data_IF_251947444971
#
_entry.id   IF_251947444971
#
_cell.length_a   1.000
_cell.length_b   1.000
_cell.length_c   1.000
_cell.angle_alpha   90.00
_cell.angle_beta   90.00
_cell.angle_gamma   90.00
#
_symmetry.space_group_name_H-M   'P 1'
#
loop_
_entity.id
_entity.type
_entity.pdbx_description
1 polymer ?
#
# COMPACT_ATOMS: atom_id res chain seq x y z
N UNK A 1 -24.42 9.97 0.45
CA UNK A 1 -25.23 8.51 0.14
C UNK A 1 -23.54 8.00 0.61
N UNK A 2 -23.30 6.36 1.58
CA UNK A 2 -22.10 5.57 1.67
C UNK A 2 -21.90 4.88 0.79
N UNK A 3 -20.33 4.99 0.16
CA UNK A 3 -20.23 3.85 -0.91
C UNK A 3 -19.22 2.95 0.32
N UNK A 4 -20.12 2.29 0.34
CA UNK A 4 -19.83 0.93 1.29
C UNK A 4 -18.04 0.42 0.61
N UNK A 5 -17.85 0.26 -0.38
CA UNK A 5 -16.71 -0.43 -0.63
C UNK A 5 -15.60 0.16 -0.34
N UNK A 6 -15.32 1.68 0.58
CA UNK A 6 -14.41 2.53 0.74
C UNK A 6 -13.73 1.46 2.58
N UNK A 7 -14.70 1.06 3.10
CA UNK A 7 -14.28 0.36 4.52
C UNK A 7 -14.95 -1.15 4.38
N UNK A 8 -14.55 -1.65 3.12
CA UNK A 8 -15.13 -3.27 3.19
C UNK A 8 -13.65 -4.23 3.31
N UNK A 9 -12.49 -3.56 3.49
CA UNK A 9 -11.93 -3.87 4.00
C UNK A 9 -11.33 -4.32 5.40
N UNK A 10 -12.09 -3.65 6.59
CA UNK A 10 -11.64 -3.66 7.41
C UNK A 10 -11.09 -2.42 8.43
N UNK A 11 -10.64 -1.49 7.20
CA UNK A 11 -10.16 -0.43 7.81
C UNK A 11 -10.44 0.91 7.01
N UNK A 12 -10.30 2.41 7.36
CA UNK A 12 -10.48 3.31 6.71
C UNK A 12 -9.47 3.98 6.35
N UNK A 13 -9.11 4.56 4.73
CA UNK A 13 -8.33 5.08 4.81
C UNK A 13 -8.68 6.64 4.54
N UNK A 14 -7.56 7.42 5.19
CA UNK A 14 -7.79 8.89 5.15
C UNK A 14 -6.42 9.12 4.97
N UNK A 15 -6.75 9.99 3.61
CA UNK A 15 -5.21 10.56 2.67
C UNK A 15 -5.65 12.13 3.34
N UNK A 16 -4.30 12.19 3.69
CA UNK A 16 -3.64 13.52 3.69
C UNK A 16 -2.55 14.04 2.68
N UNK A 17 -2.91 15.20 2.63
CA UNK A 17 -1.61 16.34 1.28
C UNK A 17 -0.49 16.62 1.92
N UNK A 18 0.18 17.38 1.21
CA UNK A 18 1.21 17.85 2.27
C UNK A 18 1.17 19.07 1.29
N UNK A 19 1.75 20.02 1.76
CA UNK A 19 1.82 21.31 1.22
C UNK A 19 2.75 21.63 -0.24
N UNK A 20 2.80 22.03 -0.99
CA UNK A 20 3.28 22.59 -2.61
C UNK A 20 4.64 22.68 -2.50
N UNK A 21 5.66 21.58 -2.68
CA UNK A 21 6.60 21.62 -2.83
C UNK A 21 7.15 21.29 -4.03
N UNK A 22 8.66 21.71 -4.49
CA UNK A 22 9.20 21.00 -5.90
C UNK A 22 9.75 19.85 -5.73
N UNK A 23 9.40 18.99 -6.39
CA UNK A 23 9.58 17.41 -6.30
C UNK A 23 10.87 17.74 -7.09
N UNK A 24 12.20 17.10 -6.45
CA UNK A 24 12.91 16.38 -7.25
C UNK A 24 13.55 15.83 -8.99
N UNK A 25 12.47 15.06 -9.31
CA UNK A 25 11.96 14.67 -10.36
C UNK A 25 11.41 15.61 -11.34
N UNK A 26 11.99 15.59 -12.88
CA UNK A 26 11.43 16.05 -13.68
C UNK A 26 10.83 15.39 -14.76
N UNK A 27 10.06 14.15 -14.54
CA UNK A 27 9.32 13.40 -15.18
C UNK A 27 8.09 14.14 -16.47
N UNK A 28 8.56 13.99 -17.73
CA UNK A 28 8.20 14.40 -18.75
C UNK A 28 5.83 14.38 -18.79
N UNK A 29 5.96 13.41 -17.56
CA UNK A 29 4.70 13.02 -17.96
C UNK A 29 3.87 13.55 -16.36
N UNK A 30 4.49 14.24 -15.75
CA UNK A 30 3.94 14.93 -14.57
C UNK A 30 3.59 15.87 -14.55
N UNK A 31 2.12 15.74 -14.24
CA UNK A 31 1.16 17.78 -13.55
C UNK A 31 1.91 18.50 -13.29
N UNK A 32 2.17 19.62 -13.32
CA UNK A 32 2.70 20.79 -12.69
C UNK A 32 1.52 22.03 -12.43
N UNK A 33 0.88 22.08 -11.58
CA UNK A 33 0.35 23.20 -11.31
C UNK A 33 0.45 23.98 -10.39
N UNK A 34 0.37 25.83 -10.57
CA UNK A 34 0.68 26.87 -9.42
C UNK A 34 0.20 25.92 -8.61
N UNK A 35 1.00 26.22 -6.97
CA UNK A 35 0.26 26.40 -5.61
C UNK A 35 -0.31 24.53 -5.49
N UNK A 36 -0.18 23.62 -6.38
CA UNK A 36 -0.99 22.50 -6.01
C UNK A 36 0.44 21.58 -5.97
N UNK A 37 0.39 20.27 -5.11
CA UNK A 37 1.19 19.29 -5.42
C UNK A 37 1.85 18.69 -6.78
N UNK A 38 2.93 18.41 -6.75
CA UNK A 38 3.75 17.84 -7.92
C UNK A 38 2.54 16.19 -8.28
N UNK A 39 2.28 16.29 -9.37
CA UNK A 39 1.45 15.09 -9.66
C UNK A 39 0.13 15.08 -9.30
N UNK A 40 -0.55 16.08 -8.69
CA UNK A 40 -1.84 16.34 -8.71
C UNK A 40 -2.54 17.30 -9.73
N UNK A 41 -3.67 17.24 -9.28
CA UNK A 41 -4.71 18.81 -10.87
C UNK A 41 -5.36 19.18 -9.34
N UNK A 42 -5.83 20.78 -10.00
CA UNK A 42 -5.99 21.48 -8.52
C UNK A 42 -8.22 21.21 -8.42
N UNK A 43 -8.05 20.28 -8.93
CA UNK A 43 -9.81 19.76 -8.69
C UNK A 43 -9.27 18.26 -8.19
N UNK A 44 -8.19 17.57 -7.61
CA UNK A 44 -8.40 16.51 -7.12
C UNK A 44 -9.22 16.56 -5.84
N UNK A 45 -9.91 15.06 -5.19
CA UNK A 45 -9.97 15.49 -3.84
C UNK A 45 -9.52 15.65 -2.76
N UNK A 46 -8.27 15.34 -2.51
CA UNK A 46 -7.39 15.13 -2.10
C UNK A 46 -6.63 16.70 -1.08
N UNK A 47 -6.55 17.32 -2.95
CA UNK A 47 -5.86 18.53 -3.36
C UNK A 47 -7.09 19.38 -2.18
N UNK A 48 -8.22 19.48 -3.39
CA UNK A 48 -9.30 20.28 -2.62
C UNK A 48 -9.61 20.81 -1.21
N UNK A 49 -9.67 18.90 -0.18
CA UNK A 49 -9.47 19.07 1.11
C UNK A 49 -8.44 19.74 1.44
N UNK A 50 -7.55 19.28 0.99
CA UNK A 50 -6.14 20.17 1.63
C UNK A 50 -5.78 21.79 1.30
N UNK A 51 -6.42 22.22 0.33
CA UNK A 51 -6.62 23.73 0.18
C UNK A 51 -7.56 24.54 0.80
N UNK A 52 -8.63 23.93 1.29
CA UNK A 52 -10.17 23.94 2.30
C UNK A 52 -9.15 24.13 3.82
N UNK A 53 -7.93 23.42 4.02
CA UNK A 53 -7.35 22.74 5.29
C UNK A 53 -6.71 23.98 5.44
N UNK A 54 -6.15 24.55 4.46
CA UNK A 54 -4.42 25.49 4.04
C UNK A 54 -3.47 24.45 4.35
N UNK A 55 -3.20 23.46 4.24
CA UNK A 55 -2.30 22.45 3.90
C UNK A 55 -1.84 21.93 5.32
N UNK A 56 -2.69 22.15 6.61
CA UNK A 56 -2.27 21.44 7.76
C UNK A 56 -2.68 20.22 8.21
N UNK A 57 -2.05 19.18 8.63
CA UNK A 57 -2.38 18.06 8.69
C UNK A 57 -3.17 17.45 9.84
N UNK A 58 -3.45 18.34 10.57
CA UNK A 58 -4.20 17.77 11.73
C UNK A 58 -5.63 18.48 10.57
N UNK A 59 -6.31 19.69 10.68
CA UNK A 59 -7.45 19.93 10.28
C UNK A 59 -7.99 19.44 8.65
N UNK A 60 -7.04 18.72 8.03
CA UNK A 60 -7.31 17.60 6.91
C UNK A 60 -7.70 16.19 7.78
N UNK A 61 -7.15 15.88 8.38
CA UNK A 61 -7.45 14.48 9.17
C UNK A 61 -8.76 14.34 9.90
N UNK A 62 -8.83 15.67 10.75
CA UNK A 62 -10.61 15.92 11.31
C UNK A 62 -11.37 16.12 10.42
N UNK A 63 -11.38 17.54 9.62
CA UNK A 63 -12.04 16.98 8.30
C UNK A 63 -12.60 15.86 7.51
N UNK A 64 -11.72 15.24 7.23
CA UNK A 64 -12.17 14.11 6.96
C UNK A 64 -12.67 12.81 7.61
N UNK A 65 -11.98 12.31 8.92
CA UNK A 65 -12.89 11.92 9.68
C UNK A 65 -14.68 12.68 10.03
N UNK A 66 -14.95 13.58 10.47
CA UNK A 66 -15.86 14.19 10.55
C UNK A 66 -16.86 13.96 9.61
N UNK A 67 -16.10 13.71 7.71
CA UNK A 67 -17.56 13.60 6.69
C UNK A 67 -17.18 12.42 6.25
N UNK A 68 -16.56 11.72 7.00
CA UNK A 68 -16.69 10.08 6.93
C UNK A 68 -17.91 9.47 8.07
N UNK A 69 -17.52 9.90 9.15
CA UNK A 69 -18.61 9.90 10.52
C UNK A 69 -20.23 10.14 9.99
N UNK A 70 -20.38 11.30 9.13
CA UNK A 70 -21.62 11.70 8.35
C UNK A 70 -22.22 10.65 7.83
N UNK A 71 -21.05 10.05 6.58
CA UNK A 71 -21.32 8.81 6.21
C UNK A 71 -21.36 7.79 6.43
N UNK A 72 -21.86 7.62 7.72
CA UNK A 72 -22.33 6.52 8.07
C UNK A 72 -20.77 5.27 8.36
N UNK A 73 -19.40 5.55 7.80
CA UNK A 73 -18.02 4.76 8.19
C UNK A 73 -17.44 4.78 9.41
N UNK A 74 -16.96 3.64 9.87
CA UNK A 74 -16.34 3.01 11.12
C UNK A 74 -15.30 3.96 10.95
N UNK A 75 -14.44 4.71 12.12
CA UNK A 75 -13.66 5.29 12.00
C UNK A 75 -12.38 5.06 13.20
N UNK A 76 -12.73 3.80 13.80
CA UNK A 76 -11.82 3.18 14.55
C UNK A 76 -10.39 2.78 14.27
N UNK A 77 -10.46 2.78 12.78
CA UNK A 77 -9.61 2.14 12.02
C UNK A 77 -8.94 2.75 10.96
N UNK A 78 -7.84 3.36 11.21
CA UNK A 78 -7.48 4.28 10.31
C UNK A 78 -6.45 3.91 9.50
N UNK A 79 -6.32 4.09 8.25
CA UNK A 79 -5.13 3.39 7.55
C UNK A 79 -4.78 5.30 6.82
N UNK A 80 -3.47 5.59 7.33
CA UNK A 80 -3.42 7.25 6.83
C UNK A 80 -2.44 7.17 5.62
N UNK A 81 -3.02 7.99 4.53
CA UNK A 81 -2.07 8.02 3.57
C UNK A 81 -1.35 9.31 3.22
N UNK A 82 -0.17 9.30 3.41
CA UNK A 82 0.63 10.21 3.04
C UNK A 82 0.95 10.80 1.76
N UNK A 83 0.32 11.77 0.58
CA UNK A 83 0.10 12.13 -0.03
C UNK A 83 1.10 13.62 -0.72
N UNK A 84 1.47 13.94 -1.59
CA UNK A 84 2.03 14.57 -2.41
C UNK A 84 3.45 15.14 -2.99
N UNK A 85 3.52 14.31 -4.07
CA UNK A 85 4.66 13.90 -4.45
C UNK A 85 5.61 13.20 -4.09
N UNK A 86 6.77 13.31 -3.49
CA UNK A 86 8.21 12.50 -2.72
C UNK A 86 8.45 13.13 -1.39
N UNK A 87 7.35 13.00 -0.80
CA UNK A 87 7.25 13.18 0.87
C UNK A 87 8.83 13.17 1.61
N UNK A 88 9.85 12.45 1.27
CA UNK A 88 10.90 11.91 2.21
C UNK A 88 11.98 13.52 1.10
N UNK A 89 11.80 14.16 0.52
CA UNK A 89 12.77 15.00 -0.53
C UNK A 89 12.15 16.61 0.63
N UNK A 90 11.23 16.65 1.62
CA UNK A 90 10.56 17.61 2.05
C UNK A 90 11.77 17.98 3.17
N UNK A 91 11.86 19.36 3.19
CA UNK A 91 12.79 19.61 5.34
C UNK A 91 12.11 18.37 6.25
N UNK A 92 13.45 17.77 6.43
CA UNK A 92 13.17 17.13 8.00
C UNK A 92 11.95 17.28 9.09
N UNK A 93 12.26 18.85 9.45
CA UNK A 93 11.46 19.19 10.09
C UNK A 93 9.52 19.47 9.74
N UNK A 94 9.59 19.70 8.48
CA UNK A 94 8.25 19.39 8.28
C UNK A 94 7.79 18.17 7.73
N UNK A 95 8.66 17.46 7.77
CA UNK A 95 8.11 16.08 7.40
C UNK A 95 7.46 15.54 9.19
N UNK A 96 8.79 15.98 9.98
CA UNK A 96 7.91 15.72 11.51
C UNK A 96 6.78 16.23 12.34
N UNK A 97 6.93 17.32 11.85
CA UNK A 97 5.82 18.20 12.33
C UNK A 97 4.45 17.70 11.13
N UNK A 98 4.60 17.58 10.43
CA UNK A 98 3.42 16.75 9.58
C UNK A 98 3.00 15.48 10.03
N UNK A 99 3.28 14.88 10.25
CA UNK A 99 3.35 13.01 10.48
C UNK A 99 2.48 13.45 12.05
N UNK A 100 3.20 14.16 12.97
CA UNK A 100 2.91 14.68 14.31
C UNK A 100 1.46 15.42 14.45
N UNK A 101 1.29 16.43 13.61
CA UNK A 101 -0.19 16.77 13.32
C UNK A 101 -1.09 16.06 12.91
N UNK A 102 -0.84 15.20 11.74
CA UNK A 102 -1.63 13.65 11.54
C UNK A 102 -2.21 13.22 12.59
N UNK A 103 -1.16 12.60 13.69
CA UNK A 103 -1.45 11.89 14.62
C UNK A 103 -2.15 12.80 15.65
N UNK A 104 -2.17 14.03 16.17
CA UNK A 104 -2.89 14.93 16.62
C UNK A 104 -4.10 15.13 16.12
N UNK A 105 -4.41 15.19 15.02
CA UNK A 105 -5.69 15.17 14.38
C UNK A 105 -6.13 14.05 14.43
N UNK A 106 -5.84 12.67 14.52
CA UNK A 106 -6.62 11.10 15.09
C UNK A 106 -7.13 11.33 16.21
N UNK A 107 -5.75 12.20 17.22
CA UNK A 107 -5.76 11.78 18.89
C UNK A 107 -6.91 12.62 19.29
N UNK A 108 -7.25 13.93 18.71
CA UNK A 108 -8.16 14.49 19.44
C UNK A 108 -7.61 15.80 20.00
N UNK A 109 -6.01 16.07 19.97
CA UNK A 109 -5.60 16.98 20.90
C UNK A 109 -3.91 16.85 20.72
N UNK A 110 -3.48 17.77 21.33
CA UNK A 110 -1.95 18.67 20.94
C UNK A 110 -0.94 17.46 21.58
N UNK A 111 0.11 17.23 21.09
CA UNK A 111 1.18 17.07 21.97
C UNK A 111 2.14 17.06 22.12
N UNK A 112 3.28 16.82 23.21
CA UNK A 112 4.54 18.04 22.99
C UNK A 112 5.48 17.42 21.69
N UNK A 113 5.50 16.16 21.29
CA UNK A 113 6.55 15.91 20.17
C UNK A 113 5.69 14.29 19.65
N UNK A 114 5.94 14.15 18.48
CA UNK A 114 5.84 13.10 17.60
C UNK A 114 5.70 11.65 19.00
N UNK A 115 6.42 11.60 19.73
CA UNK A 115 6.94 10.07 20.53
C UNK A 115 5.32 10.12 21.60
N UNK A 116 5.08 11.13 22.09
CA UNK A 116 3.77 11.55 22.53
C UNK A 116 2.60 10.84 21.75
N UNK A 117 2.36 12.11 20.47
CA UNK A 117 1.34 11.68 19.87
C UNK A 117 1.46 9.83 19.43
N UNK A 118 2.57 9.48 19.28
CA UNK A 118 2.06 7.58 19.14
C UNK A 118 1.70 7.20 20.40
N UNK A 119 2.32 7.73 21.25
CA UNK A 119 1.98 7.04 22.48
C UNK A 119 -0.30 7.17 22.65
N UNK A 120 -0.44 8.18 22.60
CA UNK A 120 -1.53 8.62 22.86
C UNK A 120 -2.18 7.90 21.79
N UNK A 121 -1.78 7.52 20.77
CA UNK A 121 -2.64 7.02 19.35
C UNK A 121 -3.19 5.54 19.61
N UNK A 122 -2.00 4.70 20.54
CA UNK A 122 -1.90 3.16 20.75
C UNK A 122 -3.43 2.66 21.47
N UNK A 123 -4.00 3.95 22.14
CA UNK A 123 -5.59 3.78 22.87
C UNK A 123 -6.59 5.12 22.18
N UNK A 124 -6.36 5.71 21.11
CA UNK A 124 -7.06 7.07 20.87
C UNK A 124 -8.60 6.06 20.37
N UNK A 125 -9.57 7.08 20.21
CA UNK A 125 -10.50 6.42 19.58
C UNK A 125 -10.62 6.54 18.09
N UNK A 126 -9.07 7.18 17.35
CA UNK A 126 -9.63 7.14 15.94
C UNK A 126 -7.75 6.48 16.19
N UNK A 127 -7.71 5.08 15.52
CA UNK A 127 -6.69 4.59 15.73
C UNK A 127 -5.67 4.60 14.44
N UNK A 128 -4.44 4.65 14.27
CA UNK A 128 -3.68 4.80 13.13
C UNK A 128 -3.49 3.33 13.09
N UNK A 129 -4.01 2.29 12.19
CA UNK A 129 -3.45 0.73 12.54
C UNK A 129 -2.81 0.01 11.12
N UNK A 130 -2.33 1.56 10.23
CA UNK A 130 -1.41 1.42 9.40
C UNK A 130 -1.11 2.84 8.87
N UNK A 131 0.48 3.34 8.43
CA UNK A 131 0.54 4.32 7.62
C UNK A 131 1.71 4.27 6.51
N UNK A 132 0.98 4.93 5.38
CA UNK A 132 1.40 4.38 3.94
C UNK A 132 2.30 6.10 3.51
N UNK A 133 3.33 5.84 3.44
CA UNK A 133 4.27 6.88 2.67
C UNK A 133 4.65 6.46 1.47
N UNK A 134 3.98 7.48 0.19
CA UNK A 134 4.10 7.58 -1.34
C UNK A 134 5.92 8.04 -1.08
N UNK A 135 6.61 7.83 -2.03
CA UNK A 135 8.01 8.09 -2.53
C UNK A 135 8.94 7.49 -3.58
N UNK A 136 9.93 7.97 -4.11
CA UNK A 136 10.56 7.60 -5.38
C UNK A 136 11.86 6.75 -4.70
N UNK A 137 12.30 5.94 -5.61
CA UNK A 137 12.90 4.59 -5.10
C UNK A 137 14.29 4.99 -5.16
N UNK A 138 15.10 6.68 -5.36
CA UNK A 138 15.99 7.03 -5.52
C UNK A 138 16.08 7.73 -3.52
N UNK A 139 14.65 8.04 -3.52
CA UNK A 139 14.50 8.60 -2.01
C UNK A 139 14.29 8.21 -0.92
N UNK A 140 14.60 6.35 -1.05
CA UNK A 140 14.25 5.54 -0.17
C UNK A 140 16.06 4.60 0.15
N UNK A 141 16.69 5.53 1.08
CA UNK A 141 17.95 5.09 1.45
C UNK A 141 17.88 5.00 2.73
N UNK A 142 18.63 4.23 3.28
CA UNK A 142 18.64 4.08 5.11
C UNK A 142 18.41 5.46 6.00
N UNK A 143 18.59 6.28 5.58
CA UNK A 143 18.13 8.00 6.67
C UNK A 143 16.99 8.07 6.66
N UNK A 144 16.26 7.59 5.09
CA UNK A 144 14.80 7.71 4.65
C UNK A 144 14.06 6.78 5.41
N UNK A 145 14.60 5.59 5.42
CA UNK A 145 13.81 4.41 6.40
C UNK A 145 14.04 4.14 7.57
N UNK A 146 14.88 4.60 8.26
CA UNK A 146 15.08 5.53 9.54
C UNK A 146 13.89 6.04 9.96
N UNK A 147 13.90 7.30 9.26
CA UNK A 147 12.84 8.34 9.57
C UNK A 147 11.06 7.73 9.32
N UNK A 148 11.49 6.91 8.48
CA UNK A 148 9.72 5.91 7.92
C UNK A 148 9.59 5.16 9.07
N UNK A 149 10.47 4.69 10.16
CA UNK A 149 10.19 3.77 11.13
C UNK A 149 9.62 4.64 12.53
N UNK A 150 10.26 5.76 12.66
CA UNK A 150 10.04 6.96 13.51
C UNK A 150 9.06 7.01 13.26
N UNK A 151 8.16 7.58 12.63
CA UNK A 151 7.15 7.90 12.02
C UNK A 151 5.86 7.03 12.40
N UNK A 152 6.61 5.96 12.07
CA UNK A 152 5.45 4.34 12.33
C UNK A 152 4.65 3.88 10.73
N UNK A 153 5.61 4.44 9.73
CA UNK A 153 5.14 4.07 8.63
C UNK A 153 5.03 2.30 8.74
N UNK A 154 3.98 1.63 8.13
CA UNK A 154 4.12 0.31 7.77
C UNK A 154 4.57 -0.18 6.05
N UNK A 155 3.35 0.90 5.43
CA UNK A 155 3.69 0.76 3.70
C UNK A 155 4.21 1.82 3.40
N UNK A 156 5.39 1.43 1.93
CA UNK A 156 5.46 2.32 1.42
C UNK A 156 5.43 2.01 -0.11
N UNK A 157 5.36 3.08 -1.14
CA UNK A 157 4.52 2.90 -2.42
C UNK A 157 5.69 3.73 -2.96
N UNK A 158 6.33 2.95 -4.12
CA UNK A 158 7.09 3.55 -4.68
C UNK A 158 6.70 3.29 -5.91
N UNK A 159 7.26 4.78 -6.70
CA UNK A 159 7.11 5.21 -7.89
C UNK A 159 7.79 4.78 -8.55
N UNK A 160 7.82 3.55 -8.91
CA UNK A 160 8.92 2.71 -10.11
C UNK A 160 8.25 2.82 -11.23
N UNK A 161 7.13 3.18 -12.21
CA UNK A 161 6.75 3.41 -13.33
C UNK A 161 6.89 2.23 -14.44
N UNK A 162 7.71 2.03 -14.48
CA UNK A 162 8.40 0.52 -15.30
C UNK A 162 9.65 0.26 -14.98
N UNK A 163 10.28 -0.99 -15.67
CA UNK A 163 11.68 -1.62 -14.70
C UNK A 163 12.52 -1.78 -16.34
N UNK A 164 12.68 -0.52 -16.69
CA UNK A 164 13.37 -0.23 -18.02
C UNK A 164 14.60 1.43 -17.84
N UNK A 165 15.53 1.18 -17.89
CA UNK A 165 16.41 2.67 -17.99
C UNK A 165 16.38 3.46 -18.86
N UNK A 166 16.42 2.74 -19.84
CA UNK A 166 16.05 3.85 -21.06
C UNK A 166 14.88 4.27 -21.08
N UNK A 167 13.58 3.62 -21.29
CA UNK A 167 12.30 4.26 -20.72
C UNK A 167 12.78 5.89 -19.71
N UNK A 168 13.27 5.08 -18.73
CA UNK A 168 13.65 6.34 -17.48
C UNK A 168 14.65 7.48 -17.75
N UNK A 169 15.06 7.46 -18.92
CA UNK A 169 16.68 8.64 -19.28
C UNK A 169 15.61 8.97 -20.12
N UNK A 170 14.53 8.76 -21.36
CA UNK A 170 13.69 9.20 -22.23
C UNK A 170 12.35 10.26 -21.48
N UNK A 171 12.11 9.42 -20.52
CA UNK A 171 10.90 10.13 -19.70
C UNK A 171 11.30 10.89 -18.59
N UNK A 172 12.86 11.19 -18.58
CA UNK A 172 13.40 12.00 -17.52
C UNK A 172 13.34 11.89 -15.89
N UNK A 173 12.93 10.37 -15.52
CA UNK A 173 12.30 10.13 -14.43
C UNK A 173 13.80 9.85 -12.89
N UNK A 174 14.75 10.24 -13.40
CA UNK A 174 16.07 10.65 -12.51
C UNK A 174 16.37 9.47 -11.73
N UNK A 175 15.70 8.22 -11.43
CA UNK A 175 16.17 6.56 -11.11
C UNK A 175 16.35 5.95 -11.68
N UNK A 176 16.87 4.62 -11.67
CA UNK A 176 17.32 3.67 -12.16
C UNK A 176 16.70 2.41 -11.57
N UNK A 177 16.40 1.21 -12.26
CA UNK A 177 16.12 0.16 -11.79
C UNK A 177 16.86 -0.38 -11.20
N UNK A 178 18.39 -0.22 -10.58
CA UNK A 178 19.21 -0.48 -9.57
C UNK A 178 18.44 0.35 -7.98
N UNK A 179 18.23 1.09 -8.43
CA UNK A 179 17.81 2.02 -7.48
C UNK A 179 16.23 1.74 -6.69
N UNK A 180 15.69 1.14 -7.71
CA UNK A 180 14.13 0.10 -7.24
C UNK A 180 14.72 -1.57 -6.77
N UNK A 181 15.56 -1.76 -7.03
CA UNK A 181 16.19 -3.23 -6.60
C UNK A 181 16.69 -2.88 -4.97
N UNK A 182 17.33 -2.23 -5.13
CA UNK A 182 18.03 -1.17 -3.22
C UNK A 182 17.34 -0.82 -2.39
N UNK A 183 15.81 -0.21 -2.74
CA UNK A 183 15.07 0.54 -1.98
C UNK A 183 13.97 -0.67 -1.64
N UNK A 184 14.09 -1.88 -2.54
CA UNK A 184 13.21 -2.73 -2.34
C UNK A 184 13.54 -3.64 -1.52
N UNK A 185 14.50 -3.74 -0.94
CA UNK A 185 15.49 -4.94 -0.23
C UNK A 185 15.55 -4.40 1.11
N UNK A 186 15.92 -2.82 1.16
CA UNK A 186 15.78 -2.29 2.05
C UNK A 186 14.95 -2.25 3.14
N UNK A 187 13.83 -1.95 2.04
CA UNK A 187 12.27 -1.87 2.75
C UNK A 187 11.72 -3.13 3.35
N UNK A 188 12.06 -4.34 2.62
CA UNK A 188 11.88 -5.49 2.93
C UNK A 188 12.72 -6.00 4.62
N UNK A 189 13.88 -5.78 4.45
CA UNK A 189 14.83 -5.98 5.19
C UNK A 189 14.02 -5.15 6.80
N UNK A 190 13.57 -4.15 6.58
CA UNK A 190 13.02 -3.28 7.56
C UNK A 190 11.60 -3.88 8.03
N UNK A 191 10.69 -4.65 7.83
CA UNK A 191 9.52 -5.69 7.63
C UNK A 191 8.23 -4.18 7.03
N UNK A 192 9.23 -3.17 6.09
CA UNK A 192 7.86 -2.41 5.47
C UNK A 192 7.22 -3.35 4.21
N UNK A 193 5.82 -3.43 3.93
CA UNK A 193 5.02 -3.29 3.19
C UNK A 193 5.49 -2.90 2.09
N UNK A 194 5.67 -3.50 0.58
CA UNK A 194 5.88 -1.92 -0.53
C UNK A 194 5.12 -2.59 -1.69
N UNK A 195 4.90 -1.65 -2.17
CA UNK A 195 3.85 -1.12 -3.51
C UNK A 195 4.74 -0.84 -4.85
N UNK A 196 4.25 -1.28 -5.63
CA UNK A 196 5.09 -0.32 -6.87
C UNK A 196 4.05 0.59 -7.76
N UNK A 197 4.08 1.78 -8.01
CA UNK A 197 3.04 2.52 -8.47
C UNK A 197 4.07 1.87 -10.53
N UNK A 198 3.43 1.33 -11.38
CA UNK A 198 3.31 1.28 -12.67
C UNK A 198 2.35 2.17 -13.62
N UNK A 199 3.34 2.60 -14.68
CA UNK A 199 2.51 3.24 -16.07
C UNK A 199 2.78 1.98 -17.28
N UNK A 200 2.18 1.52 -17.53
CA UNK A 200 1.65 0.87 -18.80
C UNK A 200 1.32 1.98 -19.60
N UNK A 201 2.27 2.07 -21.35
CA UNK A 201 2.06 2.89 -22.00
C UNK A 201 3.09 4.40 -22.10
N UNK A 202 3.77 3.91 -21.28
CA UNK A 202 5.29 4.99 -21.14
C UNK A 202 5.54 5.50 -22.75
N UNK A 203 6.36 6.21 -23.33
CA UNK A 203 6.91 6.55 -24.15
C UNK A 203 8.19 5.55 -24.50
N UNK A 204 8.27 5.01 -25.62
CA UNK A 204 9.50 4.09 -25.62
C UNK A 204 8.85 2.63 -25.39
N UNK A 205 7.90 2.36 -24.76
CA UNK A 205 7.37 0.96 -24.53
C UNK A 205 6.35 0.57 -25.59
N UNK A 206 6.25 -0.56 -25.74
CA UNK A 206 5.24 -1.18 -26.44
C UNK A 206 3.97 -2.28 -25.54
N UNK A 207 2.49 -2.49 -25.69
CA UNK A 207 2.12 -3.33 -25.04
C UNK A 207 2.77 -4.91 -25.01
N UNK A 208 3.80 -5.11 -25.17
CA UNK A 208 4.00 -6.65 -25.42
C UNK A 208 5.45 -6.26 -24.62
N UNK A 209 6.48 -5.67 -24.63
CA UNK A 209 7.05 -4.89 -23.37
C UNK A 209 6.64 -4.38 -21.91
N UNK A 210 5.76 -3.58 -22.25
CA UNK A 210 4.71 -3.70 -20.81
C UNK A 210 4.69 -4.92 -20.27
N UNK A 211 3.93 -5.69 -20.64
CA UNK A 211 3.65 -7.36 -20.65
C UNK A 211 4.56 -7.94 -20.03
N UNK A 212 5.56 -8.18 -20.42
CA UNK A 212 7.03 -9.27 -20.24
C UNK A 212 7.70 -8.31 -19.09
N UNK A 213 8.07 -6.99 -18.99
CA UNK A 213 8.37 -6.23 -17.45
C UNK A 213 7.30 -6.69 -16.57
N UNK A 214 6.17 -6.81 -16.95
CA UNK A 214 5.06 -7.29 -15.77
C UNK A 214 5.47 -8.95 -15.36
N UNK A 215 5.90 -9.45 -16.49
CA UNK A 215 6.26 -10.89 -15.93
C UNK A 215 7.22 -10.91 -15.10
N UNK A 216 8.71 -9.97 -16.09
CA UNK A 216 10.07 -9.81 -15.08
C UNK A 216 9.60 -9.33 -12.98
N UNK A 217 8.56 -8.31 -13.02
CA UNK A 217 8.53 -8.34 -11.72
C UNK A 217 7.74 -9.33 -10.99
N UNK A 218 7.17 -10.33 -11.22
CA UNK A 218 6.68 -11.44 -10.36
C UNK A 218 7.93 -12.74 -10.03
N UNK A 219 8.41 -12.75 -11.37
CA UNK A 219 9.80 -14.03 -11.22
C UNK A 219 11.07 -13.42 -10.86
N UNK A 220 11.37 -12.39 -10.96
CA UNK A 220 12.79 -11.86 -10.35
C UNK A 220 12.62 -11.47 -9.03
N UNK A 221 13.14 -12.24 -8.43
CA UNK A 221 12.75 -12.30 -6.96
C UNK A 221 13.84 -10.78 -6.30
N UNK A 222 14.74 -10.27 -6.56
CA UNK A 222 14.90 -8.71 -6.64
C UNK A 222 13.69 -7.81 -6.13
N UNK A 223 12.86 -7.68 -7.12
CA UNK A 223 11.18 -7.25 -6.92
C UNK A 223 10.25 -7.67 -5.84
N UNK A 224 9.62 -8.58 -6.51
CA UNK A 224 8.48 -9.38 -6.23
C UNK A 224 7.48 -8.00 -5.23
N UNK A 225 6.68 -7.22 -5.65
CA UNK A 225 6.18 -6.23 -4.78
C UNK A 225 4.65 -7.21 -4.00
N UNK A 226 4.20 -6.41 -2.87
CA UNK A 226 3.33 -6.96 -1.66
C UNK A 226 1.85 -6.44 -2.34
N UNK A 227 1.59 -5.26 -3.33
CA UNK A 227 0.97 -4.55 -3.97
C UNK A 227 1.51 -4.10 -4.98
N UNK A 228 0.30 -3.52 -6.19
CA UNK A 228 0.29 -2.49 -7.21
C UNK A 228 -0.55 -1.68 -7.12
N UNK A 229 -0.66 -0.54 -7.24
CA UNK A 229 -1.10 0.77 -8.72
C UNK A 229 -1.01 0.22 -10.08
N UNK A 230 -1.95 0.42 -10.84
CA UNK A 230 -1.73 0.08 -12.15
C UNK A 230 -1.97 1.67 -12.79
N UNK A 231 -1.59 2.68 -13.50
CA UNK A 231 -1.64 3.62 -13.90
C UNK A 231 -1.34 3.86 -15.12
N UNK A 232 -2.29 3.32 -16.16
CA UNK A 232 -2.27 3.41 -17.86
C UNK A 232 -1.85 5.22 -18.17
N UNK A 233 -0.74 5.22 -18.57
CA UNK A 233 -0.08 6.73 -19.59
C UNK A 233 -1.69 7.37 -19.71
N UNK A 234 -1.82 8.20 -19.57
CA UNK A 234 -2.52 9.91 -20.22
C UNK A 234 -1.79 10.63 -20.30
N UNK A 235 -2.03 11.39 -21.85
CA UNK A 235 -1.60 12.68 -21.75
C UNK A 235 -2.45 13.62 -20.58
N UNK A 236 -2.00 14.28 -19.96
CA UNK A 236 -1.97 15.42 -18.72
C UNK A 236 -1.84 16.82 -19.48
N UNK A 237 -2.54 17.56 -19.50
CA UNK A 237 -2.69 19.22 -19.98
C UNK A 237 -1.51 20.07 -19.27
N UNK A 238 -1.00 20.74 -19.92
CA UNK A 238 -0.01 21.19 -19.30
C UNK A 238 1.93 20.64 -19.19
N UNK A 239 1.73 19.13 -19.21
CA UNK A 239 2.36 17.93 -19.12
C UNK A 239 3.51 18.77 -20.71
N UNK A 240 4.77 18.03 -20.33
CA UNK A 240 5.39 17.94 -21.68
C UNK A 240 5.46 16.79 -22.08
N UNK A 241 4.95 15.91 -21.64
CA UNK A 241 4.26 14.68 -22.61
C UNK A 241 3.18 14.90 -23.42
N UNK A 242 2.52 15.92 -22.90
CA UNK A 242 1.35 16.64 -24.26
C UNK A 242 2.08 17.32 -24.93
N UNK A 243 3.05 17.99 -24.98
CA UNK A 243 3.86 18.74 -26.40
C UNK A 243 4.19 17.72 -27.23
N UNK A 244 5.02 16.66 -26.88
CA UNK A 244 4.84 15.68 -27.70
C UNK A 244 3.98 14.86 -28.34
N UNK A 245 2.75 14.76 -27.67
CA UNK A 245 1.56 14.23 -28.25
C UNK A 245 1.55 15.02 -29.19
N UNK A 246 1.23 17.00 -29.20
CA UNK A 246 1.12 17.54 -30.21
C UNK A 246 1.96 17.71 -31.01
N UNK A 247 3.08 17.10 -30.96
CA UNK A 247 4.36 17.06 -31.86
C UNK A 247 4.34 16.02 -32.55
N UNK A 248 3.10 15.00 -32.93
CA UNK A 248 3.11 13.21 -32.96
C UNK A 248 4.49 12.62 -32.74
N UNK A 249 5.06 13.05 -31.24
CA UNK A 249 6.60 11.69 -30.62
C UNK A 249 5.77 11.32 -30.35
N UNK A 250 4.65 11.25 -29.53
CA UNK A 250 4.27 9.90 -28.77
C UNK A 250 2.76 10.21 -28.57
N UNK A 251 2.43 9.06 -29.11
CA UNK A 251 0.91 8.39 -29.28
C UNK A 251 0.73 7.86 -28.25
N UNK A 252 -0.33 7.92 -27.00
CA UNK A 252 -1.11 6.81 -26.16
C UNK A 252 -1.73 5.81 -26.98
N UNK A 253 -1.46 4.28 -26.00
CA UNK A 253 -2.35 2.96 -26.50
C UNK A 253 -3.90 3.52 -26.77
N UNK A 254 -4.04 3.12 -28.11
CA UNK A 254 -5.91 2.50 -28.22
C UNK A 254 -6.53 1.82 -26.94
N UNK A 255 -7.55 2.13 -26.43
CA UNK A 255 -8.29 2.07 -25.41
C UNK A 255 -8.54 0.68 -25.21
N UNK A 256 -8.62 0.18 -26.86
CA UNK A 256 -8.79 -1.36 -26.77
C UNK A 256 -7.95 -2.33 -26.39
N UNK A 257 -6.49 -1.81 -26.93
CA UNK A 257 -4.99 -2.26 -26.92
C UNK A 257 -4.68 -2.24 -25.23
N UNK A 258 -4.99 -1.28 -24.26
CA UNK A 258 -4.64 -0.67 -22.74
C UNK A 258 -5.53 -1.65 -21.96
N UNK A 259 -6.96 -1.92 -22.33
CA UNK A 259 -7.72 -3.17 -21.70
C UNK A 259 -7.12 -3.92 -21.73
N UNK A 260 -7.04 -4.61 -22.79
CA UNK A 260 -6.53 -6.17 -23.56
C UNK A 260 -5.16 -6.15 -22.91
N UNK A 261 -3.81 -4.99 -22.61
CA UNK A 261 -2.99 -5.21 -22.04
C UNK A 261 -2.94 -5.13 -20.01
N UNK A 262 -3.97 -4.84 -19.57
CA UNK A 262 -4.43 -4.90 -18.47
C UNK A 262 -5.43 -5.43 -17.75
N UNK A 263 -5.83 -6.63 -19.22
CA UNK A 263 -6.76 -7.72 -18.63
C UNK A 263 -5.64 -8.89 -18.73
N UNK A 264 -4.41 -9.13 -19.46
CA UNK A 264 -3.33 -9.80 -19.83
C UNK A 264 -2.12 -9.64 -18.40
N UNK A 265 -1.96 -7.81 -17.60
CA UNK A 265 -1.37 -8.10 -16.70
C UNK A 265 -2.31 -8.33 -15.53
N UNK A 266 -3.32 -8.41 -15.60
CA UNK A 266 -3.98 -8.96 -14.23
C UNK A 266 -4.11 -10.23 -14.10
N UNK A 267 -4.08 -11.04 -15.38
CA UNK A 267 -4.69 -12.37 -15.37
C UNK A 267 -3.05 -13.36 -15.00
N UNK A 268 -1.75 -13.02 -15.21
CA UNK A 268 -0.52 -12.86 -13.89
C UNK A 268 -0.10 -13.00 -13.02
N UNK A 269 -1.15 -12.23 -12.11
CA UNK A 269 -0.21 -11.30 -10.73
C UNK A 269 -0.72 -12.49 -10.17
N UNK A 270 0.06 -12.65 -8.90
CA UNK A 270 0.79 -13.59 -8.31
C UNK A 270 -1.06 -13.76 -6.82
N UNK A 271 -1.15 -14.33 -6.36
CA UNK A 271 -2.26 -14.47 -5.12
C UNK A 271 -1.72 -13.65 -3.71
N UNK A 272 -0.54 -13.26 -3.52
CA UNK A 272 0.10 -13.06 -2.59
C UNK A 272 -0.05 -10.87 -2.96
N UNK A 273 -0.31 -10.89 -4.07
CA UNK A 273 -0.09 -9.53 -4.29
C UNK A 273 -1.30 -8.48 -4.36
N UNK A 274 -1.82 -7.07 -3.69
CA UNK A 274 -2.74 -6.56 -4.04
C UNK A 274 -2.75 -5.80 -5.39
N UNK A 275 -3.80 -5.51 -5.85
CA UNK A 275 -4.29 -4.37 -6.93
C UNK A 275 -5.10 -3.58 -6.37
N UNK A 276 -4.41 -2.49 -5.89
CA UNK A 276 -5.62 -1.12 -4.66
C UNK A 276 -5.55 -0.34 -5.92
N UNK A 277 -5.69 0.08 -7.00
CA UNK A 277 -6.21 0.62 -7.76
C UNK A 277 -5.87 0.42 -9.52
N UNK A 278 -6.75 0.89 -10.38
CA UNK A 278 -6.54 0.56 -11.89
C UNK A 278 -6.81 1.90 -13.22
N UNK A 279 -6.17 2.98 -12.54
CA UNK A 279 -6.50 4.05 -12.72
C UNK A 279 -6.08 5.35 -11.88
N UNK A 280 -5.60 6.38 -12.15
CA UNK A 280 -5.57 7.60 -11.91
C UNK A 280 -6.54 8.18 -11.27
N UNK A 281 -6.96 8.94 -10.27
CA UNK A 281 -8.06 10.00 -10.28
C UNK A 281 -7.60 11.13 -10.62
N UNK A 282 -7.59 11.59 -12.03
CA UNK A 282 -7.15 12.91 -13.32
C UNK A 282 -9.10 13.18 -13.74
N UNK A 283 -9.36 14.11 -13.38
CA UNK A 283 -10.84 14.55 -13.75
C UNK A 283 -10.65 14.60 -15.47
N UNK A 284 -11.12 14.18 -16.00
CA UNK A 284 -11.22 14.10 -17.17
C UNK A 284 -10.94 15.30 -18.16
N UNK A 285 -11.71 16.26 -18.02
CA UNK A 285 -11.17 17.78 -18.36
C UNK A 285 -9.94 18.00 -18.48
N UNK A 286 -8.77 17.15 -17.49
CA UNK A 286 -7.25 17.43 -17.52
C UNK A 286 -6.37 16.60 -18.39
N UNK A 287 -7.51 15.84 -19.06
CA UNK A 287 -6.60 14.39 -19.75
C UNK A 287 -6.75 14.83 -21.26
N UNK A 288 -5.97 15.82 -22.10
CA UNK A 288 -5.69 15.79 -23.89
C UNK A 288 -6.09 14.05 -24.43
N UNK A 289 -5.32 13.29 -23.80
CA UNK A 289 -5.35 11.55 -24.95
C UNK A 289 -4.75 10.51 -23.62
N UNK A 290 -5.30 9.58 -24.05
CA UNK A 290 -5.48 8.48 -23.00
C UNK A 290 -7.57 8.00 -22.55
N UNK A 291 -7.08 7.09 -21.34
CA UNK A 291 -8.35 6.38 -20.92
C UNK A 291 -8.24 7.72 -19.77
N UNK A 292 -10.15 7.96 -20.38
CA UNK A 292 -10.73 9.27 -19.17
C UNK A 292 -11.69 8.64 -18.04
N UNK A 293 -11.98 7.48 -18.58
CA UNK A 293 -13.11 6.46 -18.00
C UNK A 293 -12.14 5.25 -17.14
N UNK A 294 -13.21 4.93 -15.52
CA UNK A 294 -12.67 4.23 -14.88
C UNK A 294 -12.75 2.50 -15.97
N UNK A 295 -11.00 1.66 -15.92
CA UNK A 295 -10.71 1.03 -16.43
C UNK A 295 -11.42 -0.47 -15.75
N UNK A 296 -11.33 0.01 -14.46
CA UNK A 296 -11.78 -1.69 -13.34
C UNK A 296 -12.74 -2.61 -13.88
N UNK A 297 -13.73 -1.63 -14.03
CA UNK A 297 -15.19 -2.62 -14.53
C UNK A 297 -14.93 -3.57 -16.00
N UNK A 298 -14.64 -2.20 -16.91
CA UNK A 298 -13.80 -2.81 -18.41
C UNK A 298 -13.42 -3.84 -18.44
N UNK A 299 -12.01 -3.78 -18.14
CA UNK A 299 -11.05 -4.98 -18.05
C UNK A 299 -11.62 -6.21 -16.82
N UNK A 300 -12.58 -5.96 -16.07
CA UNK A 300 -13.22 -7.41 -15.57
C UNK A 300 -14.18 -8.31 -16.19
N UNK A 301 -14.51 -6.94 -17.19
CA UNK A 301 -15.57 -8.21 -18.25
C UNK A 301 -14.91 -8.27 -19.08
N UNK A 302 -13.82 -7.46 -19.94
CA UNK A 302 -12.75 -8.47 -20.91
C UNK A 302 -11.94 -9.95 -20.47
N UNK A 303 -11.59 -9.34 -18.78
CA UNK A 303 -11.38 -10.83 -18.44
C UNK A 303 -12.23 -11.76 -18.64
N UNK A 304 -13.46 -11.65 -17.95
CA UNK A 304 -14.68 -12.90 -17.81
C UNK A 304 -14.81 -13.20 -19.42
N UNK A 305 -14.86 -12.45 -20.79
CA UNK A 305 -14.81 -12.50 -21.97
C UNK A 305 -13.90 -13.52 -22.39
N UNK A 306 -12.62 -13.23 -21.76
CA UNK A 306 -11.61 -13.99 -22.38
C UNK A 306 -11.28 -15.42 -21.14
N UNK A 307 -11.90 -15.88 -20.72
CA UNK A 307 -12.20 -17.01 -19.61
C UNK A 307 -10.99 -16.46 -18.85
N UNK A 308 -10.43 -15.47 -18.62
CA UNK A 308 -9.18 -14.95 -17.25
C UNK A 308 -9.66 -14.66 -15.97
N UNK A 309 -9.24 -14.61 -15.09
CA UNK A 309 -9.06 -14.61 -13.76
C UNK A 309 -8.74 -13.86 -13.07
N UNK A 310 -8.56 -13.22 -12.14
CA UNK A 310 -7.22 -12.38 -11.74
C UNK A 310 -7.24 -12.92 -10.23
N UNK A 311 -6.25 -13.11 -9.96
CA UNK A 311 -5.80 -13.91 -8.81
C UNK A 311 -5.27 -12.96 -7.65
N UNK A 312 -5.57 -11.74 -7.58
CA UNK A 312 -4.72 -11.14 -6.67
C UNK A 312 -5.47 -10.54 -5.16
N UNK A 313 -5.20 -10.26 -4.26
CA UNK A 313 -5.84 -10.37 -2.94
C UNK A 313 -6.71 -9.50 -3.09
N UNK A 314 -7.05 -8.07 -3.84
CA UNK A 314 -8.13 -7.52 -3.75
C UNK A 314 -9.39 -8.44 -4.39
N UNK A 315 -9.00 -8.92 -5.52
CA UNK A 315 -10.64 -9.62 -6.22
C UNK A 315 -11.02 -11.11 -5.56
N UNK A 316 -10.35 -11.42 -4.19
CA UNK A 316 -10.37 -12.25 -3.38
C UNK A 316 -10.77 -11.86 -2.85
N UNK A 317 -10.78 -11.08 -1.72
CA UNK A 317 -11.18 -10.70 -0.35
C UNK A 317 -12.95 -10.49 -0.17
N UNK A 318 -12.96 -11.35 0.88
CA UNK A 318 -14.24 -11.51 1.47
C UNK A 318 -15.32 -10.75 1.08
N UNK A 319 -15.27 -9.23 1.52
CA UNK A 319 -15.97 -8.65 1.33
C UNK A 319 -16.23 -7.81 0.27
N UNK A 320 -15.64 -8.20 -0.48
CA UNK A 320 -15.70 -7.82 -2.56
C UNK A 320 -16.35 -9.07 -2.95
N UNK A 321 -15.99 -10.19 -2.56
CA UNK A 321 -16.96 -11.12 -3.01
C UNK A 321 -18.47 -11.38 -2.26
N UNK A 322 -18.49 -11.50 -1.06
CA UNK A 322 -20.10 -10.94 -0.80
C UNK A 322 -20.88 -10.11 -1.31
N UNK A 323 -20.29 -9.23 -1.61
CA UNK A 323 -21.13 -7.75 -2.46
C UNK A 323 -21.22 -8.87 -3.77
N UNK A 324 -20.51 -9.03 -4.08
CA UNK A 324 -20.85 -9.80 -5.84
C UNK A 324 -22.01 -10.77 -5.54
N UNK A 325 -22.27 -10.92 -5.03
CA UNK A 325 -23.67 -12.19 -4.34
C UNK A 325 -23.09 -13.61 -4.36
N UNK A 326 -21.58 -14.17 -4.48
CA UNK A 326 -20.69 -15.29 -4.20
C UNK A 326 -20.79 -15.83 -2.81
N UNK A 327 -21.42 -17.21 -2.57
CA UNK A 327 -21.71 -18.23 -1.44
C UNK A 327 -19.88 -18.04 -1.13
N UNK A 328 -20.29 -17.96 0.11
CA UNK A 328 -18.19 -18.50 0.88
C UNK A 328 -18.54 -19.42 1.72
N UNK A 329 -17.32 -20.35 1.29
CA UNK A 329 -17.50 -21.68 2.18
C UNK A 329 -16.60 -21.45 3.56
N UNK A 330 -16.37 -22.72 4.28
CA UNK A 330 -14.86 -22.32 5.48
C UNK A 330 -13.93 -22.47 4.87
N UNK A 331 -13.09 -21.29 5.78
CA UNK A 331 -11.88 -20.59 5.73
C UNK A 331 -11.12 -22.13 5.99
N UNK A 332 -9.86 -22.36 5.14
CA UNK A 332 -8.89 -23.41 5.52
C UNK A 332 -7.85 -22.69 5.42
N UNK A 333 -6.26 -23.07 6.24
CA UNK A 333 -5.20 -22.12 6.57
C UNK A 333 -4.60 -22.78 5.14
N UNK A 334 -3.70 -21.76 4.01
CA UNK A 334 -2.95 -22.09 3.14
C UNK A 334 -1.98 -21.62 3.48
N UNK A 335 -0.40 -22.28 2.69
CA UNK A 335 0.75 -21.67 2.91
C UNK A 335 1.72 -21.32 1.21
N UNK A 336 2.17 -20.26 1.42
CA UNK A 336 2.33 -19.95 -0.08
C UNK A 336 4.19 -19.79 0.04
N UNK A 337 5.35 -20.33 0.17
CA UNK A 337 6.57 -19.61 -0.04
C UNK A 337 7.01 -19.74 -1.19
N UNK A 338 7.84 -18.18 -0.90
CA UNK A 338 8.61 -17.58 -2.11
C UNK A 338 10.19 -16.69 -2.15
N UNK A 339 11.21 -16.70 -2.37
CA UNK A 339 11.95 -15.72 -2.59
C UNK A 339 11.56 -14.39 -2.69
N UNK A 340 12.54 -13.32 -2.21
CA UNK A 340 12.49 -11.91 -2.39
C UNK A 340 12.98 -11.17 -1.59
N UNK A 341 13.71 -10.02 -2.50
CA UNK A 341 15.13 -9.36 -2.34
C UNK A 341 15.66 -9.73 -0.93
N UNK A 342 16.45 -10.75 -1.47
CA UNK A 342 17.52 -11.33 -0.55
C UNK A 342 16.54 -12.33 0.90
N UNK A 343 15.75 -12.73 0.79
CA UNK A 343 15.09 -13.08 2.04
C UNK A 343 13.84 -14.26 1.56
N UNK A 344 13.56 -15.25 2.58
CA UNK A 344 12.46 -15.92 2.12
C UNK A 344 10.93 -15.54 2.68
N UNK A 345 9.67 -15.25 1.93
CA UNK A 345 8.65 -15.14 2.47
C UNK A 345 7.95 -15.78 2.78
N UNK A 346 7.07 -16.10 3.41
CA UNK A 346 5.65 -16.79 4.08
C UNK A 346 4.75 -16.29 4.16
N UNK A 347 3.74 -16.62 2.91
CA UNK A 347 2.44 -16.22 3.01
C UNK A 347 1.29 -16.84 3.59
N UNK A 348 1.41 -16.59 4.75
CA UNK A 348 0.24 -17.91 4.83
C UNK A 348 -1.39 -16.97 5.18
N UNK A 349 -2.37 -17.66 4.57
CA UNK A 349 -3.66 -17.31 4.36
C UNK A 349 -5.06 -17.93 4.55
N UNK A 350 -6.25 -17.44 4.89
CA UNK A 350 -7.74 -17.79 5.21
C UNK A 350 -8.08 -18.10 4.01
N UNK A 351 -8.49 -19.19 3.20
CA UNK A 351 -9.03 -19.12 1.85
C UNK A 351 -10.39 -20.49 2.21
N UNK A 352 -10.87 -20.10 1.41
CA UNK A 352 -12.70 -21.26 0.98
C UNK A 352 -11.51 -22.09 -0.27
N UNK A 353 -12.65 -22.72 -0.72
CA UNK A 353 -12.31 -23.68 -1.82
C UNK A 353 -12.28 -23.17 -3.11
N UNK A 354 -13.33 -22.24 -3.12
CA UNK A 354 -13.48 -21.06 -4.45
C UNK A 354 -12.29 -19.71 -4.62
N UNK A 355 -11.44 -19.99 -2.99
CA UNK A 355 -10.28 -19.11 -3.12
C UNK A 355 -11.00 -17.95 -2.56
N UNK A 356 -11.78 -17.99 -1.91
CA UNK A 356 -12.02 -16.43 -1.15
C UNK A 356 -11.22 -16.00 -0.06
N UNK A 357 -10.53 -15.06 0.24
CA UNK A 357 -9.90 -14.46 1.62
C UNK A 357 -10.65 -14.21 2.38
N UNK A 358 -10.41 -14.90 3.40
CA UNK A 358 -10.60 -14.24 4.79
C UNK A 358 -9.61 -13.59 5.62
N UNK A 359 -8.59 -13.96 5.52
CA UNK A 359 -7.08 -13.45 6.07
C UNK A 359 -6.15 -13.58 5.33
N UNK A 360 -4.88 -12.38 6.10
CA UNK A 360 -3.43 -12.96 5.53
C UNK A 360 -2.59 -12.74 6.44
N UNK A 361 -1.34 -13.08 6.17
CA UNK A 361 -0.01 -12.79 7.45
C UNK A 361 1.35 -12.93 5.83
N UNK A 362 1.79 -12.04 6.20
CA UNK A 362 3.64 -11.84 5.79
C UNK A 362 4.49 -12.28 6.63
N UNK A 363 5.28 -13.31 7.10
CA UNK A 363 6.30 -13.34 7.31
C UNK A 363 7.71 -13.59 6.46
N UNK A 364 8.37 -12.43 6.77
CA UNK A 364 9.97 -13.09 6.18
C UNK A 364 11.16 -13.26 7.38
N UNK A 365 11.44 -14.06 6.51
CA UNK A 365 12.50 -14.83 7.00
C UNK A 365 13.23 -14.68 6.85
N UNK A 366 14.52 -13.78 7.20
CA UNK A 366 16.12 -13.31 6.74
C UNK A 366 17.23 -13.61 7.32
N UNK A 367 18.29 -14.23 6.79
CA UNK A 367 19.63 -13.84 7.44
C UNK A 367 19.80 -13.01 8.54
N UNK A 368 20.56 -12.85 9.64
CA UNK A 368 20.81 -12.03 10.50
C UNK A 368 22.50 -12.04 10.35
N UNK A 369 23.56 -10.64 10.68
CA UNK A 369 24.90 -10.83 10.66
C UNK A 369 25.28 -12.15 11.87
N UNK A 370 25.09 -12.26 12.71
CA UNK A 370 25.28 -13.42 13.94
C UNK A 370 24.96 -14.94 13.26
N UNK A 371 25.35 -15.07 11.84
CA UNK A 371 24.70 -16.87 11.34
C UNK A 371 23.42 -16.96 11.25
N UNK A 372 22.20 -16.41 12.22
CA UNK A 372 20.83 -16.95 12.78
C UNK A 372 19.86 -16.39 11.55
N UNK A 373 19.12 -16.63 11.76
CA UNK A 373 17.53 -15.97 11.46
C UNK A 373 16.94 -15.23 12.16
N UNK A 374 16.47 -13.91 11.38
CA UNK A 374 15.71 -13.67 11.71
C UNK A 374 13.89 -13.36 11.67
N UNK A 375 12.70 -13.24 12.16
CA UNK A 375 11.73 -13.58 11.91
C UNK A 375 10.63 -12.07 11.79
N UNK A 376 10.26 -11.65 10.72
CA UNK A 376 9.37 -10.29 10.61
C UNK A 376 8.35 -10.29 10.27
N UNK A 377 7.29 -10.35 10.83
CA UNK A 377 5.89 -9.68 10.08
C UNK A 377 5.69 -8.58 9.64
N UNK A 378 5.57 -9.01 8.51
CA UNK A 378 5.43 -7.48 7.82
C UNK A 378 3.70 -6.89 7.19
N UNK A 379 2.41 -7.73 7.81
CA UNK A 379 0.99 -7.47 7.55
C UNK A 379 0.67 -8.71 8.26
N UNK A 380 -0.52 -8.47 9.02
CA UNK A 380 -1.28 -9.22 9.79
C UNK A 380 -2.61 -8.91 8.98
N UNK A 381 -3.90 -9.19 8.73
CA UNK A 381 -4.98 -8.73 8.15
C UNK A 381 -6.30 -9.73 7.93
N UNK A 382 -7.22 -9.29 8.34
CA UNK A 382 -8.47 -10.02 8.66
C UNK A 382 -9.66 -9.46 7.93
N UNK A 383 -10.41 -10.05 6.64
CA UNK A 383 -11.04 -9.19 5.84
C UNK A 383 -12.01 -9.30 6.29
N UNK A 384 -13.36 -8.28 6.05
CA UNK A 384 -14.59 -8.57 6.82
C UNK A 384 -14.76 -7.38 6.68
N UNK A 385 -16.64 -7.28 7.05
CA UNK A 385 -16.98 -5.94 7.40
C UNK A 385 -16.83 -5.12 8.80
N UNK A 386 -15.79 -4.11 8.93
CA UNK A 386 -15.46 -3.92 10.20
C UNK A 386 -16.23 -3.51 11.12
N UNK A 387 -15.98 -4.71 12.28
CA UNK A 387 -16.50 -4.54 13.82
C UNK A 387 -15.59 -3.56 14.95
N UNK A 388 -16.15 -3.01 15.24
CA UNK A 388 -15.63 -2.28 16.25
C UNK A 388 -14.69 -3.13 17.56
N UNK A 389 -13.69 -2.50 17.83
CA UNK A 389 -12.77 -2.68 18.86
C UNK A 389 -13.52 -2.96 20.24
N UNK A 390 -13.69 -4.24 20.39
CA UNK A 390 -14.79 -4.83 21.68
C UNK A 390 -16.26 -5.20 21.45
N UNK A 391 -16.81 -5.19 20.14
CA UNK A 391 -18.13 -5.41 19.67
C UNK A 391 -17.73 -7.23 19.11
N UNK A 392 -18.73 -8.32 19.61
CA UNK A 392 -19.04 -9.55 18.98
C UNK A 392 -20.17 -9.46 18.51
N UNK A 393 -19.83 -9.47 16.38
CA UNK A 393 -21.21 -10.22 15.89
C UNK A 393 -21.00 -11.33 15.47
N UNK A 394 -21.86 -11.88 15.91
CA UNK A 394 -22.44 -13.52 15.11
C UNK A 394 -22.16 -13.16 13.58
N UNK A 395 -21.31 -14.26 12.86
CA UNK A 395 -21.29 -14.02 11.71
C UNK A 395 -20.22 -13.28 10.92
N UNK A 396 -19.29 -12.58 11.35
CA UNK A 396 -18.30 -11.65 11.23
C UNK A 396 -16.88 -12.61 11.03
N UNK A 397 -16.18 -12.58 9.59
CA UNK A 397 -14.68 -13.00 9.70
C UNK A 397 -14.12 -12.46 10.58
N UNK A 398 -13.69 -11.07 11.30
CA UNK A 398 -13.00 -10.62 11.78
C UNK A 398 -13.27 -10.93 13.45
N UNK A 399 -14.19 -12.03 13.84
CA UNK A 399 -14.26 -12.68 15.42
C UNK A 399 -14.43 -14.23 15.13
N UNK A 400 -13.61 -14.59 13.92
CA UNK A 400 -13.59 -15.99 14.18
C UNK A 400 -11.72 -16.70 14.48
N UNK A 401 -11.60 -16.10 15.60
CA UNK A 401 -9.70 -15.89 15.63
C UNK A 401 -8.57 -16.14 14.68
N UNK A 402 -9.26 -15.75 13.55
CA UNK A 402 -8.24 -16.32 12.78
C UNK A 402 -6.74 -15.28 12.66
N UNK A 403 -7.23 -13.83 13.28
CA UNK A 403 -5.89 -13.61 13.16
C UNK A 403 -5.02 -13.85 14.27
N UNK A 404 -5.44 -14.90 14.91
CA UNK A 404 -4.99 -14.86 16.48
C UNK A 404 -4.01 -16.45 15.42
N UNK A 405 -5.02 -17.42 14.98
CA UNK A 405 -4.18 -18.49 14.35
C UNK A 405 -3.19 -18.43 12.95
N UNK A 406 -3.26 -17.22 12.90
CA UNK A 406 -1.89 -16.64 11.73
C UNK A 406 -0.65 -16.36 12.30
N UNK A 407 -1.06 -15.55 13.54
CA UNK A 407 -0.22 -15.73 14.21
C UNK A 407 0.95 -16.47 15.31
N UNK A 408 -0.18 -17.21 15.51
CA UNK A 408 0.22 -18.59 15.94
C UNK A 408 0.88 -19.57 15.51
N UNK A 409 0.91 -19.94 13.91
CA UNK A 409 1.41 -20.72 13.23
C UNK A 409 2.17 -20.02 12.48
N UNK A 410 2.54 -18.61 12.16
CA UNK A 410 3.60 -17.63 11.85
C UNK A 410 4.91 -18.11 12.55
N UNK A 411 4.57 -18.15 14.31
CA UNK A 411 5.62 -18.24 15.48
C UNK A 411 6.35 -19.57 15.56
N UNK A 412 5.10 -20.58 15.05
CA UNK A 412 5.32 -21.85 14.92
C UNK A 412 6.50 -22.10 13.82
N UNK A 413 6.46 -21.14 12.95
CA UNK A 413 6.72 -21.64 11.66
C UNK A 413 8.27 -20.76 12.24
N UNK A 414 8.30 -20.25 12.09
CA UNK A 414 9.45 -19.34 12.61
C UNK A 414 10.85 -19.66 13.47
N UNK A 415 10.04 -19.90 15.02
CA UNK A 415 10.87 -21.06 15.90
C UNK A 415 11.11 -22.68 15.25
N UNK A 416 10.14 -23.26 14.92
CA UNK A 416 10.51 -24.57 14.56
C UNK A 416 10.96 -25.32 13.38
N UNK A 417 10.64 -24.33 11.77
CA UNK A 417 11.16 -24.61 10.75
C UNK A 417 12.56 -23.79 10.25
N UNK A 418 12.46 -22.51 10.83
CA UNK A 418 13.92 -21.42 10.42
C UNK A 418 14.73 -21.02 12.28
N UNK A 419 14.29 -21.71 12.99
CA UNK A 419 15.10 -21.31 14.23
C UNK A 419 15.41 -19.84 14.54
N UNK A 420 14.47 -19.45 14.36
CA UNK A 420 14.25 -17.78 14.55
C UNK A 420 14.27 -17.97 16.51
N UNK A 421 15.29 -17.23 17.03
CA UNK A 421 14.89 -17.09 18.67
C UNK A 421 13.76 -16.34 19.23
N UNK A 422 13.67 -15.45 17.95
CA UNK A 422 12.62 -13.86 18.23
C UNK A 422 11.65 -13.47 16.73
N UNK A 423 10.61 -13.37 17.16
CA UNK A 423 9.78 -12.58 16.28
C UNK A 423 9.72 -11.02 16.30
N UNK A 424 9.63 -10.28 15.57
CA UNK A 424 9.50 -9.00 15.30
C UNK A 424 8.25 -8.72 14.35
N UNK A 425 7.75 -7.27 14.75
CA UNK A 425 6.61 -6.98 13.63
C UNK A 425 6.11 -5.64 13.65
N UNK A 426 6.58 -5.27 12.29
CA UNK A 426 6.59 -3.41 12.12
C UNK A 426 5.06 -3.45 12.21
N UNK A 427 4.34 -2.53 13.58
CA UNK A 427 3.18 -3.13 13.50
C UNK A 427 2.67 -1.35 12.90
N UNK A 428 1.32 -1.26 12.47
CA UNK A 428 0.52 -0.08 13.51
C UNK A 428 0.51 0.57 14.45
N UNK A 429 0.66 1.98 14.74
CA UNK A 429 0.57 2.64 16.34
C UNK A 429 -0.33 2.11 16.90
N UNK A 430 -1.75 2.11 16.37
CA UNK A 430 -2.84 2.07 16.84
C UNK A 430 -3.18 0.16 16.80
N UNK A 431 -2.44 -0.17 16.41
CA UNK A 431 -2.33 -1.81 16.56
C UNK A 431 -1.53 -2.59 17.73
N UNK A 432 -0.32 -1.88 18.24
CA UNK A 432 0.18 -2.26 19.52
C UNK A 432 -0.41 -3.17 20.58
N UNK A 433 -1.25 -2.06 20.95
CA UNK A 433 -2.11 -2.57 22.14
C UNK A 433 -2.26 -4.56 21.79
N UNK A 434 -2.88 -4.26 20.80
CA UNK A 434 -3.51 -5.95 20.39
C UNK A 434 -2.53 -6.50 20.80
N UNK A 435 -1.22 -6.40 20.23
CA UNK A 435 -0.10 -7.39 20.24
C UNK A 435 0.68 -7.71 21.73
N UNK A 436 0.07 -6.59 22.56
CA UNK A 436 0.73 -6.54 23.24
C UNK A 436 -0.10 -7.57 24.75
N UNK A 437 -1.12 -7.23 24.50
CA UNK A 437 -2.09 -7.78 25.68
C UNK A 437 -2.71 -8.98 24.91
N UNK A 438 -2.53 -9.19 23.97
CA UNK A 438 -3.19 -10.64 23.86
C UNK A 438 -1.87 -11.40 22.87
N UNK A 439 -0.80 -11.15 23.03
CA UNK A 439 0.27 -12.20 22.66
C UNK A 439 1.64 -12.19 22.99
N UNK A 440 1.43 -11.10 24.01
CA UNK A 440 2.87 -10.31 24.93
C UNK A 440 4.03 -10.22 24.09
N UNK A 441 3.96 -9.16 23.12
CA UNK A 441 4.95 -8.70 22.69
C UNK A 441 5.40 -7.67 23.25
N UNK A 442 6.60 -6.88 23.17
CA UNK A 442 6.48 -5.81 23.96
C UNK A 442 7.66 -4.42 22.35
N UNK A 443 7.21 -3.52 22.68
CA UNK A 443 7.74 -2.41 22.30
C UNK A 443 9.75 -2.21 22.55
N UNK A 444 9.93 -2.60 21.31
CA UNK A 444 11.53 -2.30 21.36
C UNK A 444 11.71 -1.39 19.78
N UNK A 445 12.21 -0.11 20.50
CA UNK A 445 12.17 1.02 19.25
C UNK A 445 10.97 0.93 18.31
N UNK A 446 10.85 0.57 17.07
CA UNK A 446 10.02 1.02 16.58
C UNK A 446 9.40 -0.28 16.32
N UNK A 447 9.32 -1.60 16.69
CA UNK A 447 9.11 -2.95 16.61
C UNK A 447 8.54 -3.77 17.47
N UNK A 448 7.36 -4.35 17.41
CA UNK A 448 6.45 -5.07 18.38
C UNK A 448 7.86 -6.62 18.44
N UNK A 449 8.16 -6.79 19.49
CA UNK A 449 8.72 -7.30 19.71
C UNK A 449 8.96 -9.14 20.58
N UNK A 450 9.19 -10.09 20.35
CA UNK A 450 8.84 -11.50 21.47
C UNK A 450 9.64 -12.68 21.11
N UNK A 451 10.13 -13.09 22.00
CA UNK A 451 10.78 -14.15 22.39
C UNK A 451 10.23 -15.21 22.32
N UNK A 452 10.47 -16.16 20.83
CA UNK A 452 9.98 -17.94 20.80
C UNK A 452 10.89 -18.74 21.23
N UNK A 453 9.64 -19.39 22.32
CA UNK A 453 9.79 -20.40 23.27
C UNK A 453 9.68 -21.58 22.95
N UNK A 454 10.03 -22.29 22.90
CA UNK A 454 8.79 -24.07 22.74
C UNK A 454 8.18 -24.42 23.81
N UNK A 455 7.06 -24.60 22.80
CA UNK A 455 5.64 -25.04 23.36
C UNK A 455 5.46 -25.77 24.88
N UNK A 456 5.58 -24.75 25.75
CA UNK A 456 5.47 -25.65 26.96
C UNK A 456 5.88 -25.31 28.13
N UNK A 457 7.18 -24.40 28.19
CA UNK A 457 7.58 -23.85 28.96
C UNK A 457 6.80 -22.47 29.03
N UNK A 458 6.31 -22.37 30.01
CA UNK A 458 5.76 -21.20 31.26
C UNK A 458 5.91 -21.16 32.74
#
# INVERSE_FOLDING_TARGET
>A
MRKFSRTISGVTPVAVMTRPLKCPGQCVFCPTYPSIPQSYTPESPAVLRAIRCDYDAGRQVRSRLKALGEMGHPTDKIELIVMGGTFLAYPEDYQYQFIKGCLEGLNGQDSADLEEAKRINETAGHRCTGMCIETRPDWCRQQEIERMLEFGATRVELGVQILDDEIYRLTRRGHSVEDVVRATALLRQNGFKVHYHLMPGLPGSTPEHDLELSRKLFEDERFKPDGLKLYPTMVVEGTELEKWYREKRYQPYEISTMINLMADIKSIVPKYVRISRVLRDIPAKYITAGCKDSLRGVVKQRMKRKGMECRCIRCREYGHRAREGRETGEPRLTRMDYEAAGGKEVFLSFEDEQGTLFGLLRLRIQPNAGGGNTAVIRELHVYGPEVPLAEQKEGAAQHRGLGKALLVEAERIAFKEFKAPQMTILSGIGAREYYRSEFGYRLEGDYMVKELKPAGCN
#
